data_IF_009702952541
#
_entry.id   IF_009702952541
#
_cell.length_a   1.000
_cell.length_b   1.000
_cell.length_c   1.000
_cell.angle_alpha   90.00
_cell.angle_beta   90.00
_cell.angle_gamma   90.00
#
_symmetry.space_group_name_H-M   'P 1'
#
loop_
_entity.id
_entity.type
_entity.pdbx_description
1 polymer ?
#
# COMPACT_ATOMS: atom_id res chain seq x y z
N UNK A 1 34.08 29.46 9.30
CA UNK A 1 33.26 29.96 8.94
C UNK A 1 33.03 29.76 7.63
N UNK A 2 31.63 28.93 7.16
CA UNK A 2 30.41 28.73 7.63
C UNK A 2 29.74 27.79 7.28
N UNK A 3 28.86 26.76 8.34
CA UNK A 3 28.24 25.90 7.81
C UNK A 3 26.78 26.61 7.50
N UNK A 4 26.56 26.16 6.51
CA UNK A 4 24.62 26.57 6.16
C UNK A 4 24.55 25.21 6.55
N UNK A 5 23.80 25.59 7.85
CA UNK A 5 22.71 24.29 7.68
C UNK A 5 21.67 24.58 6.83
N UNK A 6 21.38 23.54 5.80
CA UNK A 6 20.04 23.34 4.90
C UNK A 6 19.28 23.55 6.07
N UNK A 7 18.24 24.61 5.87
CA UNK A 7 16.88 24.98 6.84
C UNK A 7 15.76 24.61 5.59
N UNK A 8 16.09 24.27 5.39
CA UNK A 8 14.61 23.80 3.89
C UNK A 8 14.09 22.57 4.10
N UNK A 9 14.17 21.70 4.84
CA UNK A 9 13.84 20.29 4.17
C UNK A 9 12.30 20.16 5.36
N UNK A 10 12.64 21.18 6.39
CA UNK A 10 11.02 20.81 7.18
C UNK A 10 9.63 21.74 6.82
N UNK A 11 9.66 22.35 5.90
CA UNK A 11 8.60 22.82 5.31
C UNK A 11 8.20 21.81 4.21
N UNK A 12 8.59 21.11 3.43
CA UNK A 12 8.22 20.10 2.87
C UNK A 12 7.82 18.92 3.24
N UNK A 13 8.20 18.16 4.36
CA UNK A 13 7.67 17.49 5.34
C UNK A 13 6.15 18.00 5.83
N UNK A 14 6.35 19.13 6.26
CA UNK A 14 5.21 19.82 6.90
C UNK A 14 3.99 19.60 5.67
N UNK A 15 4.35 19.85 4.32
CA UNK A 15 3.71 20.13 3.39
C UNK A 15 2.93 19.30 3.08
N UNK A 16 3.45 17.79 2.28
CA UNK A 16 3.64 16.53 1.95
C UNK A 16 2.74 15.88 3.14
N UNK A 17 3.17 15.95 4.46
CA UNK A 17 2.46 15.07 5.44
C UNK A 17 1.33 15.91 5.77
N UNK A 18 0.39 17.10 5.72
CA UNK A 18 -0.47 17.92 5.50
C UNK A 18 -1.56 17.22 4.38
N UNK A 19 -0.89 17.34 3.29
CA UNK A 19 -1.64 17.16 1.91
C UNK A 19 -2.35 15.96 1.79
N UNK A 20 -1.65 14.58 2.28
CA UNK A 20 -1.69 13.64 2.45
C UNK A 20 -3.09 13.26 3.49
N UNK A 21 -2.78 14.01 4.63
CA UNK A 21 -3.94 14.06 5.70
C UNK A 21 -4.98 14.40 5.29
N UNK A 22 -4.95 15.44 4.83
CA UNK A 22 -6.23 15.94 4.01
C UNK A 22 -7.05 15.50 3.17
N UNK A 23 -6.26 14.87 2.17
CA UNK A 23 -6.72 14.14 0.89
C UNK A 23 -7.64 12.82 1.33
N UNK A 24 -6.73 12.09 2.44
CA UNK A 24 -7.66 11.14 2.83
C UNK A 24 -8.90 11.52 3.81
N UNK A 25 -8.84 12.74 4.58
CA UNK A 25 -9.80 13.26 5.25
C UNK A 25 -11.11 13.33 3.61
N UNK A 26 -10.68 14.24 3.03
CA UNK A 26 -11.68 14.66 1.82
C UNK A 26 -12.04 12.89 1.21
N UNK A 27 -11.08 12.29 0.76
CA UNK A 27 -11.85 11.12 0.26
C UNK A 27 -12.68 10.24 1.39
N UNK A 28 -12.57 10.58 2.52
CA UNK A 28 -13.73 10.04 3.54
C UNK A 28 -14.91 10.32 3.48
N UNK A 29 -14.89 12.02 3.38
CA UNK A 29 -16.04 12.40 3.31
C UNK A 29 -16.84 12.83 2.47
N UNK A 30 -16.26 12.43 0.82
CA UNK A 30 -17.10 11.91 -0.21
C UNK A 30 -17.54 10.66 -0.18
N UNK A 31 -16.62 9.66 0.75
CA UNK A 31 -17.75 8.04 0.80
C UNK A 31 -18.26 7.99 1.42
N UNK A 32 -18.65 9.16 2.06
CA UNK A 32 -19.61 8.68 3.28
C UNK A 32 -20.97 9.97 3.19
N UNK A 33 -21.07 10.55 1.85
CA UNK A 33 -22.31 11.14 1.18
C UNK A 33 -23.23 10.34 0.62
N UNK A 34 -24.65 11.00 1.08
CA UNK A 34 -25.55 10.22 -0.03
C UNK A 34 -26.76 9.14 0.24
N UNK A 35 -27.24 8.69 -0.49
CA UNK A 35 -28.64 7.80 -0.09
C UNK A 35 -27.56 6.29 -0.27
N UNK A 36 -26.50 6.29 -1.00
CA UNK A 36 -25.84 5.15 -0.96
C UNK A 36 -23.99 5.08 -0.95
N UNK A 37 -24.19 5.79 0.32
CA UNK A 37 -22.46 6.07 1.28
C UNK A 37 -21.63 4.58 1.19
N UNK A 38 -20.76 4.64 0.73
CA UNK A 38 -19.93 3.45 1.33
C UNK A 38 -19.42 2.74 3.08
N UNK A 39 -19.67 4.26 3.24
CA UNK A 39 -19.07 4.28 4.93
C UNK A 39 -20.08 5.28 5.79
N UNK A 40 -19.90 4.71 6.56
CA UNK A 40 -20.48 5.51 8.05
C UNK A 40 -19.83 7.21 8.39
N UNK A 41 -19.84 8.36 8.36
CA UNK A 41 -19.57 9.28 8.88
C UNK A 41 -18.84 9.02 10.08
N UNK A 42 -17.46 9.08 10.55
CA UNK A 42 -17.03 9.15 12.04
C UNK A 42 -16.11 10.28 12.51
N UNK A 43 -15.92 11.10 13.58
CA UNK A 43 -14.50 12.11 13.42
C UNK A 43 -13.59 11.07 14.15
N UNK A 44 -13.45 10.46 14.87
CA UNK A 44 -12.42 9.57 15.27
C UNK A 44 -11.75 8.95 14.45
N UNK A 45 -12.73 8.44 13.00
CA UNK A 45 -12.01 7.45 12.39
C UNK A 45 -11.21 8.79 10.93
N UNK A 46 -12.40 9.93 11.11
CA UNK A 46 -11.80 11.01 10.10
C UNK A 46 -9.88 11.23 10.46
N UNK A 47 -9.86 11.63 11.94
CA UNK A 47 -8.54 11.97 12.55
C UNK A 47 -7.55 10.59 12.54
N UNK A 48 -7.83 9.38 12.80
CA UNK A 48 -6.81 7.93 12.97
C UNK A 48 -6.60 8.19 11.08
N UNK A 49 -7.39 8.04 9.86
CA UNK A 49 -7.17 7.80 8.67
C UNK A 49 -5.99 9.14 8.44
N UNK A 50 -6.29 10.57 8.80
CA UNK A 50 -5.31 11.47 8.74
C UNK A 50 -4.38 11.45 8.92
N UNK A 51 -4.32 11.13 10.94
CA UNK A 51 -2.68 10.82 11.20
C UNK A 51 -1.94 9.64 10.23
N UNK A 52 -2.80 8.35 9.56
CA UNK A 52 -1.56 7.67 8.70
C UNK A 52 -1.28 8.77 7.69
N UNK A 53 -2.03 9.46 6.96
CA UNK A 53 -1.55 9.94 5.65
C UNK A 53 -0.11 11.11 6.40
N UNK A 54 -0.61 11.62 7.05
CA UNK A 54 0.38 12.49 7.83
C UNK A 54 1.99 11.65 7.73
N UNK A 55 2.11 10.51 8.47
CA UNK A 55 2.94 9.41 8.87
C UNK A 55 3.02 9.07 7.16
N UNK A 56 2.77 8.84 5.79
CA UNK A 56 3.20 8.51 5.24
C UNK A 56 3.59 9.84 4.24
N UNK A 57 3.16 11.09 4.59
CA UNK A 57 3.82 11.79 4.01
C UNK A 57 4.94 12.44 4.30
N UNK A 58 5.09 12.48 5.51
CA UNK A 58 6.39 12.60 6.46
C UNK A 58 7.44 11.53 5.99
N UNK A 59 7.36 10.20 5.41
CA UNK A 59 8.05 9.05 5.33
C UNK A 59 8.33 9.34 3.82
N UNK A 60 8.36 9.88 3.08
CA UNK A 60 8.34 10.43 1.92
C UNK A 60 8.79 11.39 1.57
N UNK A 61 8.36 12.94 2.39
CA UNK A 61 9.82 13.99 2.73
C UNK A 61 10.09 14.13 3.31
N UNK A 62 10.99 13.58 4.28
CA UNK A 62 11.98 12.96 5.02
C UNK A 62 13.27 12.61 4.62
N UNK A 63 13.17 12.12 3.16
CA UNK A 63 14.04 11.53 2.48
C UNK A 63 14.94 12.36 1.70
N UNK A 64 15.94 12.78 2.50
CA UNK A 64 17.44 13.46 2.24
C UNK A 64 17.90 13.30 0.28
N UNK A 65 17.30 12.19 -0.22
CA UNK A 65 17.18 11.44 -1.27
C UNK A 65 15.90 11.74 -2.07
N UNK A 66 15.23 12.51 -2.06
CA UNK A 66 14.21 12.98 -3.18
C UNK A 66 15.20 12.95 -4.45
N UNK A 67 16.00 12.05 -4.79
CA UNK A 67 16.67 12.26 -6.10
C UNK A 67 15.65 11.96 -7.23
N UNK A 68 15.12 13.07 -7.78
CA UNK A 68 14.44 13.31 -8.75
C UNK A 68 14.07 11.93 -9.87
N UNK A 69 13.08 11.26 -10.02
CA UNK A 69 12.84 10.28 -10.42
C UNK A 69 12.99 10.82 -12.22
N UNK A 70 13.43 9.84 -12.92
CA UNK A 70 13.68 9.84 -14.29
C UNK A 70 12.05 9.63 -14.62
N UNK A 71 11.71 10.13 -16.05
CA UNK A 71 10.51 10.63 -16.70
C UNK A 71 9.66 9.07 -16.81
N UNK A 72 11.11 8.27 -17.35
CA UNK A 72 11.16 6.46 -17.55
C UNK A 72 10.64 5.73 -16.30
N UNK A 73 11.24 6.40 -14.93
CA UNK A 73 11.07 5.19 -13.85
C UNK A 73 9.30 6.19 -13.58
N UNK A 74 9.16 7.22 -13.61
CA UNK A 74 7.76 7.68 -13.08
C UNK A 74 6.62 7.03 -13.92
N UNK A 75 7.26 6.70 -15.34
CA UNK A 75 6.21 5.82 -16.28
C UNK A 75 5.94 4.53 -16.15
N UNK A 76 6.99 4.19 -15.69
CA UNK A 76 6.80 2.39 -15.51
C UNK A 76 6.25 2.33 -13.99
N UNK A 77 6.17 2.63 -12.99
CA UNK A 77 5.75 2.28 -11.76
C UNK A 77 4.05 2.75 -11.93
N UNK A 78 3.92 3.74 -12.72
CA UNK A 78 2.25 4.04 -12.92
C UNK A 78 1.62 2.74 -14.39
N UNK A 79 2.72 2.57 -14.91
CA UNK A 79 2.45 1.08 -15.90
C UNK A 79 2.02 0.04 -14.93
N UNK A 80 2.97 -0.72 -14.11
CA UNK A 80 3.33 -1.52 -13.07
C UNK A 80 1.93 -1.41 -12.00
N UNK A 81 1.66 0.21 -11.57
CA UNK A 81 0.49 0.26 -10.48
C UNK A 81 -0.70 -0.03 -11.09
N UNK A 82 -1.03 0.24 -12.75
CA UNK A 82 -2.38 0.62 -13.46
C UNK A 82 -2.25 -1.39 -13.87
N UNK A 83 -1.44 -2.09 -14.06
CA UNK A 83 -1.32 -3.32 -14.42
C UNK A 83 -2.13 -3.95 -13.04
N UNK A 84 -1.36 -3.59 -11.86
CA UNK A 84 -1.49 -4.24 -10.93
C UNK A 84 -3.26 -4.12 -10.69
N UNK A 85 -3.44 -2.84 -10.34
CA UNK A 85 -4.75 -2.25 -10.52
C UNK A 85 -5.90 -3.07 -11.26
N UNK A 86 -5.62 -3.49 -12.38
CA UNK A 86 -6.51 -4.07 -13.09
C UNK A 86 -6.70 -5.65 -12.23
N UNK A 87 -5.82 -6.11 -11.85
CA UNK A 87 -5.62 -6.98 -11.36
C UNK A 87 -6.30 -7.34 -9.84
N UNK A 88 -6.31 -5.55 -9.22
CA UNK A 88 -6.76 -5.68 -7.91
C UNK A 88 -8.28 -5.53 -8.07
N UNK A 89 -8.61 -5.15 -8.88
CA UNK A 89 -10.21 -5.36 -9.31
C UNK A 89 -11.14 -7.06 -9.41
N UNK A 90 -10.35 -7.81 -10.08
CA UNK A 90 -10.60 -9.06 -10.44
C UNK A 90 -10.22 -9.82 -9.27
N UNK A 91 -9.49 -9.25 -8.22
CA UNK A 91 -9.36 -10.43 -7.45
C UNK A 91 -10.04 -9.90 -6.38
N UNK A 92 -10.76 -8.67 -6.24
CA UNK A 92 -12.21 -8.02 -6.08
C UNK A 92 -13.14 -9.38 -6.42
N UNK A 93 -13.49 -9.28 -7.68
CA UNK A 93 -14.37 -10.96 -8.11
C UNK A 93 -14.07 -11.66 -7.47
N UNK A 94 -13.09 -12.39 -7.39
CA UNK A 94 -12.29 -13.41 -6.84
C UNK A 94 -12.94 -13.50 -5.12
N UNK A 95 -12.26 -12.46 -4.43
CA UNK A 95 -12.87 -12.16 -2.91
C UNK A 95 -14.07 -12.44 -2.70
N UNK A 96 -15.03 -11.96 -3.71
CA UNK A 96 -16.66 -12.01 -3.44
C UNK A 96 -17.28 -13.63 -3.33
N UNK A 97 -16.07 -14.31 -4.43
CA UNK A 97 -16.28 -15.42 -4.44
C UNK A 97 -15.67 -16.67 -3.10
N UNK A 98 -14.86 -15.98 -2.42
CA UNK A 98 -14.37 -16.35 -1.00
C UNK A 98 -15.74 -16.43 0.15
N UNK A 99 -16.47 -15.66 -0.11
CA UNK A 99 -17.65 -15.25 0.85
C UNK A 99 -18.03 -17.04 1.39
N UNK A 100 -18.38 -18.20 0.46
CA UNK A 100 -18.57 -19.49 0.70
C UNK A 100 -17.31 -19.74 2.17
N UNK A 101 -16.27 -19.51 1.95
CA UNK A 101 -15.16 -19.52 3.04
C UNK A 101 -15.96 -19.31 4.64
N UNK A 102 -16.02 -18.24 4.65
CA UNK A 102 -16.99 -16.86 5.45
C UNK A 102 -17.66 -17.96 6.36
N UNK A 103 -18.73 -18.40 5.21
CA UNK A 103 -20.13 -18.91 6.20
C UNK A 103 -20.05 -20.25 6.16
N UNK A 104 -18.82 -20.99 5.45
CA UNK A 104 -18.71 -22.25 5.39
C UNK A 104 -17.60 -22.86 6.78
N UNK A 105 -17.08 -22.02 7.22
CA UNK A 105 -16.14 -22.15 8.27
C UNK A 105 -16.70 -21.49 9.82
N UNK A 106 -17.67 -22.04 10.71
CA UNK A 106 -18.11 -20.94 11.48
C UNK A 106 -16.86 -20.41 12.47
N UNK A 107 -16.81 -19.40 12.74
CA UNK A 107 -15.65 -18.64 13.94
C UNK A 107 -14.72 -18.05 13.21
N UNK A 108 -13.87 -19.18 11.70
CA UNK A 108 -12.40 -18.77 12.00
C UNK A 108 -12.58 -18.71 10.29
N UNK A 109 -14.16 -18.70 9.56
CA UNK A 109 -14.09 -18.09 8.52
C UNK A 109 -13.40 -16.95 7.83
N UNK A 110 -13.59 -15.92 8.93
CA UNK A 110 -12.61 -14.40 8.60
C UNK A 110 -11.57 -14.26 8.46
N UNK A 111 -11.04 -15.54 9.55
CA UNK A 111 -9.39 -15.23 9.09
C UNK A 111 -8.76 -16.04 8.10
N UNK A 112 -9.73 -17.75 8.10
CA UNK A 112 -9.32 -18.56 6.56
C UNK A 112 -9.50 -17.71 5.20
N UNK A 113 -10.20 -16.45 4.89
CA UNK A 113 -10.30 -15.55 4.20
C UNK A 113 -9.42 -14.76 3.61
N UNK A 114 -8.97 -13.97 5.34
CA UNK A 114 -7.81 -12.81 5.31
C UNK A 114 -6.41 -13.82 4.95
N UNK A 115 -6.45 -15.06 4.57
CA UNK A 115 -4.95 -15.84 3.97
C UNK A 115 -5.00 -15.50 2.54
N UNK A 116 -6.04 -14.60 1.72
CA UNK A 116 -5.74 -14.28 0.33
C UNK A 116 -5.61 -12.74 0.70
N UNK A 117 -5.81 -12.05 2.15
CA UNK A 117 -5.71 -10.10 1.49
C UNK A 117 -4.58 -10.19 0.97
N UNK A 118 -3.50 -10.52 0.96
CA UNK A 118 -1.79 -10.03 0.99
C UNK A 118 -1.52 -9.84 -0.78
N UNK A 119 -2.43 -10.14 -1.65
CA UNK A 119 -2.27 -9.84 -2.87
C UNK A 119 -2.60 -8.69 -3.25
N UNK A 120 -3.67 -7.69 -2.28
CA UNK A 120 -3.84 -6.14 -2.49
C UNK A 120 -2.56 -5.06 -2.13
N UNK A 121 -1.40 -6.18 -2.07
CA UNK A 121 -0.45 -5.17 -0.94
C UNK A 121 0.95 -5.34 -2.77
N UNK A 122 0.28 -6.28 -3.72
CA UNK A 122 1.37 -6.58 -4.35
C UNK A 122 2.39 -4.81 -5.58
N UNK A 123 1.39 -4.32 -5.58
CA UNK A 123 2.04 -3.21 -5.91
C UNK A 123 3.14 -2.17 -5.45
N UNK A 124 2.68 -2.57 -3.70
CA UNK A 124 3.50 -1.63 -2.84
C UNK A 124 4.33 -2.31 -2.82
N UNK A 125 5.05 -3.54 -3.24
CA UNK A 125 6.21 -4.24 -3.38
C UNK A 125 6.40 -4.38 -4.57
N UNK A 126 6.34 -5.08 -5.23
CA UNK A 126 6.51 -4.83 -6.71
C UNK A 126 7.18 -4.30 -7.26
N UNK A 127 6.66 -2.69 -6.74
CA UNK A 127 7.45 -1.29 -7.65
C UNK A 127 8.64 -0.83 -7.41
N UNK A 128 8.50 -1.17 -5.94
CA UNK A 128 9.61 0.07 -5.23
C UNK A 128 10.39 -1.32 -5.69
N UNK A 129 10.90 -2.52 -5.12
CA UNK A 129 11.83 -3.56 -5.64
C UNK A 129 12.49 -3.54 -6.55
N UNK A 130 11.81 -3.05 -7.92
CA UNK A 130 11.80 -2.84 -9.79
C UNK A 130 12.81 -1.49 -9.76
N UNK A 131 12.22 -0.79 -9.27
CA UNK A 131 12.83 0.77 -9.57
C UNK A 131 13.75 1.11 -8.20
N UNK A 132 13.29 1.02 -7.24
CA UNK A 132 14.02 1.08 -6.27
C UNK A 132 14.16 2.91 -5.82
N UNK A 133 13.18 3.38 -6.19
CA UNK A 133 13.13 5.35 -5.48
C UNK A 133 12.02 5.32 -4.58
N UNK A 134 12.25 6.55 -3.62
CA UNK A 134 11.23 6.93 -2.55
C UNK A 134 10.09 7.65 -2.85
N UNK A 135 9.21 6.61 -2.33
CA UNK A 135 7.69 7.53 -2.84
C UNK A 135 7.16 6.01 -3.81
N UNK A 136 8.04 5.24 -4.40
CA UNK A 136 7.60 3.95 -5.54
C UNK A 136 6.81 3.01 -5.11
N UNK A 137 6.54 2.46 -3.74
CA UNK A 137 5.72 1.44 -2.59
C UNK A 137 4.17 3.02 -2.93
N UNK A 138 4.04 3.85 -2.18
CA UNK A 138 2.46 4.39 -1.94
C UNK A 138 2.63 4.94 -3.48
N UNK A 139 3.32 5.24 -4.25
CA UNK A 139 2.96 5.74 -5.96
C UNK A 139 1.38 4.33 -6.48
N UNK A 140 2.81 3.48 -6.86
CA UNK A 140 2.03 1.95 -7.05
C UNK A 140 1.31 1.81 -7.37
N UNK A 141 1.01 1.53 -5.40
CA UNK A 141 -0.09 1.28 -4.83
C UNK A 141 -1.42 2.11 -4.89
N UNK A 142 -1.50 3.41 -5.03
CA UNK A 142 -2.18 4.61 -5.10
C UNK A 142 -2.72 4.43 -6.67
N UNK A 143 -1.65 4.27 -7.52
CA UNK A 143 -2.42 4.28 -9.03
C UNK A 143 -3.03 2.72 -9.19
N UNK A 144 -2.61 1.76 -8.79
CA UNK A 144 -3.53 0.39 -8.70
C UNK A 144 -5.01 0.66 -7.93
N UNK A 145 -4.78 0.97 -6.86
CA UNK A 145 -6.26 1.72 -6.22
C UNK A 145 -7.04 2.29 -6.87
N UNK A 146 -6.43 3.63 -7.63
CA UNK A 146 -7.58 4.53 -8.53
C UNK A 146 -8.10 3.74 -9.75
N UNK A 147 -6.91 2.74 -10.53
CA UNK A 147 -7.52 2.13 -11.50
C UNK A 147 -8.26 0.85 -11.03
N UNK A 148 -8.37 0.27 -10.04
CA UNK A 148 -9.78 -0.59 -9.56
C UNK A 148 -10.88 -0.12 -9.27
N UNK A 149 -10.66 1.53 -8.69
CA UNK A 149 -11.97 2.28 -8.48
C UNK A 149 -12.67 2.55 -9.72
N UNK A 150 -11.71 3.05 -10.85
CA UNK A 150 -12.36 3.10 -12.06
C UNK A 150 -13.13 1.85 -12.73
N UNK A 151 -12.33 0.93 -12.39
CA UNK A 151 -12.98 -0.18 -12.95
C UNK A 151 -14.69 -0.77 -12.49
N UNK A 152 -14.88 -0.36 -10.99
CA UNK A 152 -15.64 -0.40 -10.32
C UNK A 152 -15.72 -1.34 -9.25
N UNK A 153 -14.97 -1.14 -8.27
CA UNK A 153 -14.70 -1.80 -7.46
C UNK A 153 -15.70 -1.75 -6.31
N UNK A 154 -16.12 -3.02 -5.65
CA UNK A 154 -17.50 -3.06 -4.88
C UNK A 154 -17.10 -2.13 -3.56
N UNK A 155 -16.27 -1.90 -2.84
CA UNK A 155 -15.86 -1.07 -1.81
C UNK A 155 -15.74 0.80 -2.47
N UNK A 156 -16.22 1.24 -3.51
CA UNK A 156 -16.00 2.64 -4.65
C UNK A 156 -14.69 3.55 -3.84
N UNK A 157 -14.49 4.53 -3.31
CA UNK A 157 -14.00 5.50 -3.00
C UNK A 157 -12.90 5.07 -1.76
N UNK A 158 -13.53 4.27 -0.67
CA UNK A 158 -12.80 3.71 0.22
C UNK A 158 -11.74 2.97 -0.19
N UNK A 159 -11.89 2.42 -1.32
CA UNK A 159 -9.94 1.84 -1.96
C UNK A 159 -9.29 2.84 -1.96
N UNK A 160 -9.39 3.98 -2.34
CA UNK A 160 -8.37 5.19 -1.99
C UNK A 160 -7.44 5.12 -1.19
N UNK A 161 -8.64 5.76 -0.25
CA UNK A 161 -8.39 5.49 1.73
C UNK A 161 -7.54 4.39 1.84
N UNK A 162 -7.38 2.94 0.88
CA UNK A 162 -6.64 1.67 1.78
C UNK A 162 -5.52 1.72 0.95
N UNK A 163 -5.76 2.20 -0.22
CA UNK A 163 -4.19 2.63 -1.18
C UNK A 163 -3.50 2.78 -0.47
N UNK A 164 -3.76 4.38 0.00
CA UNK A 164 -2.61 5.08 0.97
C UNK A 164 -2.60 4.70 1.83
N UNK A 165 -3.11 4.01 2.51
CA UNK A 165 -2.67 3.45 4.23
C UNK A 165 -1.75 2.22 3.83
N UNK A 166 -1.79 1.49 2.77
CA UNK A 166 -1.29 0.14 2.21
C UNK A 166 0.41 0.62 1.78
N UNK A 167 0.08 1.31 0.84
CA UNK A 167 1.41 2.00 0.52
C UNK A 167 2.30 2.80 1.11
N UNK A 168 1.13 3.57 1.59
CA UNK A 168 2.26 4.57 2.48
C UNK A 168 2.70 3.61 3.70
N UNK A 169 2.40 2.71 4.41
CA UNK A 169 2.71 2.29 5.81
C UNK A 169 3.71 0.97 5.02
N UNK A 170 3.44 0.82 3.69
CA UNK A 170 5.21 0.23 3.17
C UNK A 170 5.63 1.20 3.21
N UNK A 171 5.58 2.15 2.20
CA UNK A 171 6.93 3.21 2.06
C UNK A 171 7.29 3.45 3.49
N UNK A 172 6.90 4.05 4.63
CA UNK A 172 7.26 3.75 5.81
C UNK A 172 8.30 2.68 6.09
N UNK A 173 8.30 1.39 5.55
CA UNK A 173 9.07 0.53 6.47
C UNK A 173 10.51 0.54 5.20
N UNK A 174 10.69 0.87 3.66
CA UNK A 174 11.54 1.12 2.77
C UNK A 174 12.20 2.60 3.46
N UNK A 175 11.87 3.77 4.05
CA UNK A 175 12.28 4.80 4.63
C UNK A 175 13.06 4.38 5.47
N UNK A 176 12.55 3.46 6.66
CA UNK A 176 13.33 2.83 7.97
C UNK A 176 14.79 2.70 7.30
N UNK A 177 14.93 1.84 6.10
CA UNK A 177 15.87 1.19 5.81
C UNK A 177 16.60 1.80 4.84
N UNK A 178 16.45 3.38 4.72
CA UNK A 178 17.06 4.53 4.18
C UNK A 178 16.82 4.34 2.76
N UNK A 179 16.03 3.94 2.27
CA UNK A 179 16.03 2.97 0.04
C UNK A 179 17.51 2.44 0.34
N UNK A 180 18.40 1.75 0.95
CA UNK A 180 18.79 1.11 0.58
C UNK A 180 19.49 -0.32 0.31
N UNK A 181 18.01 -0.95 1.43
CA UNK A 181 17.45 -2.43 1.04
C UNK A 181 16.64 -2.63 0.54
N UNK A 182 16.65 -3.68 -0.18
CA UNK A 182 15.34 -4.57 -0.71
C UNK A 182 15.57 -5.93 -0.77
N UNK A 183 15.87 -6.53 0.34
CA UNK A 183 16.40 -7.87 0.48
C UNK A 183 15.03 -8.71 0.80
N UNK A 184 14.55 -10.11 0.35
CA UNK A 184 13.72 -10.50 1.43
C UNK A 184 13.06 -10.14 2.32
N UNK A 185 13.19 -9.70 3.40
CA UNK A 185 13.01 -9.90 4.67
C UNK A 185 12.54 -8.21 5.08
N UNK A 186 13.24 -6.98 4.51
CA UNK A 186 12.85 -5.80 4.13
C UNK A 186 11.52 -6.17 3.16
N UNK A 187 11.47 -6.94 1.88
CA UNK A 187 10.08 -6.65 1.43
C UNK A 187 8.85 -7.34 2.42
N UNK A 188 9.30 -8.48 2.60
CA UNK A 188 8.60 -9.05 4.05
C UNK A 188 7.46 -7.77 4.57
N UNK A 189 8.60 -7.07 5.75
CA UNK A 189 8.24 -6.40 6.61
C UNK A 189 7.59 -5.11 5.96
N UNK A 190 7.71 -4.77 4.90
CA UNK A 190 6.79 -3.29 3.93
C UNK A 190 5.60 -4.21 3.82
N UNK A 191 5.87 -5.45 3.50
CA UNK A 191 4.30 -6.46 3.19
C UNK A 191 3.44 -5.81 4.38
N UNK A 192 4.18 -6.54 5.67
CA UNK A 192 3.79 -6.03 6.79
C UNK A 192 3.25 -4.97 7.38
N UNK A 193 4.27 -3.58 6.84
CA UNK A 193 3.75 -2.53 6.79
C UNK A 193 2.14 -2.05 6.12
N UNK A 194 1.79 -2.53 5.08
CA UNK A 194 1.02 -2.55 3.76
C UNK A 194 -0.09 -3.32 4.81
N UNK A 195 -0.01 -4.76 5.31
CA UNK A 195 -1.04 -5.44 5.92
C UNK A 195 -1.73 -4.37 7.50
N UNK A 196 -0.57 -3.44 7.99
CA UNK A 196 -1.24 -2.74 8.92
C UNK A 196 -2.15 -1.97 8.42
N UNK A 197 -1.17 -1.16 7.33
CA UNK A 197 -2.19 0.12 7.10
C UNK A 197 -3.76 -0.34 6.61
N UNK A 198 -4.03 -1.22 6.06
CA UNK A 198 -5.11 -2.11 4.97
C UNK A 198 -5.91 -2.23 6.54
N UNK A 199 -5.51 -3.42 7.68
CA UNK A 199 -6.11 -3.53 9.13
C UNK A 199 -6.64 -1.95 9.47
N UNK A 200 -5.67 -0.79 9.83
CA UNK A 200 -6.44 -0.17 10.48
C UNK A 200 -7.74 0.76 9.67
N UNK A 201 -7.62 0.89 8.49
CA UNK A 201 -8.26 1.16 7.90
C UNK A 201 -9.99 0.12 7.50
N UNK A 202 -9.72 -1.30 7.55
CA UNK A 202 -10.81 -2.16 7.78
C UNK A 202 -11.18 -2.18 9.10
N UNK A 203 -10.66 -1.57 10.00
CA UNK A 203 -11.24 -1.87 11.36
C UNK A 203 -11.92 -0.86 11.86
N UNK A 204 -11.49 0.60 11.23
CA UNK A 204 -12.37 1.90 11.14
C UNK A 204 -13.67 1.60 10.50
N UNK A 205 -14.01 0.86 9.35
CA UNK A 205 -15.19 1.11 8.68
C UNK A 205 -15.92 0.05 8.54
N UNK A 206 -14.90 -1.42 9.00
CA UNK A 206 -16.15 -2.35 8.82
C UNK A 206 -15.81 -3.99 10.25
N UNK A 207 -14.97 -3.60 11.07
CA UNK A 207 -13.94 -5.05 11.92
C UNK A 207 -14.62 -4.69 13.41
N UNK A 208 -14.79 -2.87 13.41
CA UNK A 208 -14.48 -2.23 14.80
C UNK A 208 -15.72 -2.96 15.84
N UNK A 209 -16.95 -4.10 15.19
CA UNK A 209 -18.14 -4.67 15.79
C UNK A 209 -17.67 -6.20 16.11
N UNK A 210 -16.50 -6.66 15.64
CA UNK A 210 -16.75 -7.82 15.41
C UNK A 210 -15.68 -8.39 16.54
N UNK A 211 -15.58 -9.62 17.01
CA UNK A 211 -15.14 -9.88 18.75
C UNK A 211 -14.01 -9.74 18.56
N UNK A 212 -13.01 -9.66 19.35
CA UNK A 212 -11.63 -9.39 19.53
C UNK A 212 -10.67 -10.80 19.51
N UNK A 213 -11.13 -12.11 19.60
CA UNK A 213 -10.56 -13.20 19.11
C UNK A 213 -10.53 -13.42 17.98
N UNK A 214 -11.69 -13.03 17.40
CA UNK A 214 -12.12 -13.10 15.69
C UNK A 214 -10.72 -11.95 14.85
N UNK A 215 -11.25 -10.71 15.14
CA UNK A 215 -9.98 -9.73 15.08
C UNK A 215 -8.65 -9.69 14.87
N UNK A 216 -7.99 -10.42 15.96
CA UNK A 216 -6.86 -10.76 16.51
C UNK A 216 -6.77 -12.29 15.29
N UNK A 217 -7.23 -13.28 15.30
CA UNK A 217 -6.98 -14.00 13.70
C UNK A 217 -7.00 -13.42 12.60
N UNK A 218 -7.84 -12.82 12.29
CA UNK A 218 -7.84 -12.30 10.76
C UNK A 218 -6.31 -11.28 10.75
N UNK A 219 -5.87 -10.81 11.77
CA UNK A 219 -4.86 -9.95 11.54
C UNK A 219 -3.56 -10.58 11.31
N UNK A 220 -3.52 -11.68 12.09
CA UNK A 220 -2.80 -12.91 11.61
C UNK A 220 -2.97 -13.27 10.70
N UNK A 221 -3.42 -13.97 10.41
CA UNK A 221 -3.39 -14.51 8.94
C UNK A 221 -3.60 -13.36 7.91
N UNK A 222 -3.51 -12.32 7.72
CA UNK A 222 -3.47 -11.31 6.90
C UNK A 222 -2.01 -10.79 6.89
N UNK A 223 -1.16 -11.19 8.09
CA UNK A 223 0.45 -10.85 8.26
C UNK A 223 1.04 -12.06 7.28
N UNK A 224 0.52 -13.17 7.62
CA UNK A 224 0.65 -14.44 6.54
C UNK A 224 0.69 -14.21 5.65
N UNK A 225 -0.64 -13.55 4.76
CA UNK A 225 -0.95 -13.62 3.35
C UNK A 225 0.28 -12.57 3.26
N UNK A 226 -0.02 -11.47 3.56
CA UNK A 226 0.65 -10.33 3.17
C UNK A 226 2.79 -10.72 2.64
N UNK A 227 3.42 -11.93 4.06
CA UNK A 227 4.67 -11.92 3.59
C UNK A 227 4.72 -12.94 2.56
N UNK A 228 3.73 -13.68 2.22
CA UNK A 228 3.38 -14.95 1.02
C UNK A 228 2.85 -14.15 -0.12
N UNK A 229 1.93 -13.74 -0.24
CA UNK A 229 1.06 -12.98 -1.58
C UNK A 229 1.54 -11.70 -1.91
N UNK A 230 2.59 -11.05 -1.29
CA UNK A 230 2.98 -9.84 -1.66
C UNK A 230 4.54 -9.75 -1.76
N UNK A 231 4.77 -10.09 -0.13
CA UNK A 231 6.41 -9.93 0.27
C UNK A 231 7.70 -10.60 -0.28
N UNK A 232 7.05 -12.45 -0.30
CA UNK A 232 7.69 -13.23 -1.58
C UNK A 232 7.65 -13.32 -2.98
N UNK A 233 5.86 -13.28 -2.84
CA UNK A 233 6.04 -13.64 -4.32
C UNK A 233 5.99 -12.39 -5.45
N UNK A 234 5.79 -10.89 -4.84
CA UNK A 234 6.13 -9.69 -5.50
C UNK A 234 7.83 -9.77 -5.96
N UNK A 235 8.64 -10.47 -5.07
CA UNK A 235 9.84 -10.58 -5.23
C UNK A 235 9.98 -11.11 -6.23
N UNK A 236 9.48 -12.54 -6.28
CA UNK A 236 9.30 -13.62 -7.18
C UNK A 236 8.84 -13.13 -8.53
N UNK A 237 8.21 -12.51 -8.92
CA UNK A 237 7.35 -11.94 -10.23
C UNK A 237 8.35 -10.71 -10.23
N UNK A 238 9.04 -9.77 -9.61
CA UNK A 238 9.82 -8.75 -9.89
C UNK A 238 10.90 -9.57 -10.34
N UNK A 239 11.73 -10.60 -10.13
CA UNK A 239 12.68 -11.72 -10.32
C UNK A 239 12.52 -12.40 -11.56
N UNK A 240 11.45 -12.45 -11.50
CA UNK A 240 11.23 -13.24 -13.44
C UNK A 240 10.95 -12.31 -14.44
N UNK A 241 10.17 -11.08 -14.04
CA UNK A 241 10.21 -10.03 -14.96
C UNK A 241 11.61 -9.85 -15.25
N UNK A 242 12.56 -9.18 -14.44
CA UNK A 242 13.39 -9.32 -14.96
C UNK A 242 13.93 -10.15 -15.70
N UNK A 243 14.68 -11.22 -15.22
CA UNK A 243 14.47 -12.54 -16.14
C UNK A 243 14.72 -12.23 -17.59
N UNK A 244 13.73 -11.82 -17.83
CA UNK A 244 13.41 -11.53 -19.32
C UNK A 244 13.51 -10.61 -20.08
N UNK A 245 14.92 -9.55 -19.44
CA UNK A 245 15.61 -8.92 -20.36
C UNK A 245 14.75 -7.31 -20.30
N UNK A 246 13.21 -7.55 -19.84
CA UNK A 246 12.82 -6.26 -19.81
C UNK A 246 13.08 -5.34 -19.06
N UNK A 247 13.59 -5.55 -18.07
CA UNK A 247 14.00 -4.70 -16.77
C UNK A 247 15.10 -4.36 -16.92
N UNK A 248 16.31 -4.72 -17.61
CA UNK A 248 17.50 -4.48 -17.68
C UNK A 248 17.96 -3.36 -16.96
N UNK A 249 16.89 -2.13 -17.74
CA UNK A 249 17.36 -0.56 -17.37
C UNK A 249 17.10 -0.14 -15.71
N UNK A 250 16.70 -0.57 -15.42
CA UNK A 250 15.83 -0.75 -14.20
C UNK A 250 17.10 -1.25 -12.70
N UNK A 251 16.21 -0.69 -11.89
CA UNK A 251 17.39 -0.60 -10.92
C UNK A 251 17.98 -2.21 -10.37
N UNK A 252 16.30 -3.15 -10.11
CA UNK A 252 16.37 -4.58 -10.39
C UNK A 252 17.68 -5.03 -11.41
N UNK A 253 17.16 -4.79 -12.67
CA UNK A 253 18.01 -5.42 -13.77
C UNK A 253 19.63 -5.19 -13.84
N UNK A 254 19.64 -4.14 -13.45
CA UNK A 254 21.23 -3.70 -13.34
C UNK A 254 21.94 -4.21 -12.34
N UNK A 255 21.42 -4.66 -10.91
CA UNK A 255 21.96 -5.32 -10.00
C UNK A 255 22.00 -6.94 -10.20
N UNK A 256 21.44 -7.31 -10.64
CA UNK A 256 21.35 -8.74 -11.64
C UNK A 256 22.45 -9.09 -12.03
N UNK A 257 22.50 -8.11 -13.43
CA UNK A 257 23.97 -7.94 -14.27
C UNK A 257 24.56 -7.97 -13.81
N UNK A 258 25.33 -7.19 -12.52
CA UNK A 258 26.25 -6.75 -11.91
C UNK A 258 26.44 -8.21 -10.39
N UNK A 259 26.20 -8.88 -10.38
CA UNK A 259 25.88 -10.09 -9.44
C UNK A 259 26.49 -11.47 -9.71
#
# INVERSE_FOLDING_TARGET
MTGERRLGGGWAIILASALLGIATVVVYWFASQGEGAWVTWSEINAVVLAAMGVAAGAAIASSEEIKRWTTWESILTAVLGGVIGILFWLWGLFWELLEFIKAGIPGYGYAVRDLFYGFWFLAAILAPYIVRRPGAALAAEMVGAIVSALLGSQWGLTVLISGLAQGGLAEVVFALRGYKHYDLPTLIAASAGAALGSWIVDYAFWYNELAVPIVVLMLIARFISAAVLSGWLGKVLSDALAATGALDNTALGRARIQG
#
